data_IF_307973412016
#
_entry.id   IF_307973412016
#
_cell.length_a   1.000
_cell.length_b   1.000
_cell.length_c   1.000
_cell.angle_alpha   90.00
_cell.angle_beta   90.00
_cell.angle_gamma   90.00
#
_symmetry.space_group_name_H-M   'P 1'
#
loop_
_entity.id
_entity.type
_entity.pdbx_description
1 polymer ?
#
# COMPACT_ATOMS: atom_id res chain seq x y z
N UNK A 1 17.36 22.42 -3.19
CA UNK A 1 18.84 23.31 -3.42
C UNK A 1 18.80 23.26 -4.67
N UNK A 2 19.83 24.12 -5.02
CA UNK A 2 19.95 24.32 -6.26
C UNK A 2 20.97 23.66 -7.54
N UNK A 3 21.51 22.77 -6.69
CA UNK A 3 22.27 21.37 -7.28
C UNK A 3 21.44 20.64 -7.79
N UNK A 4 19.68 19.82 -7.02
CA UNK A 4 18.80 18.86 -7.08
C UNK A 4 18.62 19.12 -8.64
N UNK A 5 18.35 17.68 -9.19
CA UNK A 5 18.22 17.78 -10.29
C UNK A 5 16.65 16.56 -10.11
N UNK A 6 16.34 15.91 -9.45
CA UNK A 6 15.18 15.45 -8.71
C UNK A 6 14.46 15.29 -7.70
N UNK A 7 13.36 15.40 -7.08
CA UNK A 7 12.53 15.66 -6.08
C UNK A 7 11.90 14.06 -6.26
N UNK A 8 12.11 13.40 -5.18
CA UNK A 8 10.83 12.55 -4.79
C UNK A 8 9.91 12.52 -3.73
N UNK A 9 8.24 12.41 -3.96
CA UNK A 9 7.73 12.11 -2.80
C UNK A 9 6.87 11.22 -3.14
N UNK A 10 6.72 10.58 -1.67
CA UNK A 10 5.86 9.29 -1.32
C UNK A 10 4.52 10.22 -1.20
N UNK A 11 3.82 8.79 -2.16
CA UNK A 11 2.23 9.67 -1.85
C UNK A 11 1.55 8.87 -0.70
N UNK A 12 1.43 7.52 -0.80
CA UNK A 12 1.17 6.57 0.18
C UNK A 12 2.20 7.17 2.15
N UNK A 13 1.67 6.66 3.05
CA UNK A 13 2.22 7.20 4.52
C UNK A 13 3.41 6.21 5.02
N UNK A 14 3.72 5.07 4.38
CA UNK A 14 4.27 3.77 4.95
C UNK A 14 4.05 3.81 6.14
N UNK A 15 5.29 3.37 6.98
CA UNK A 15 4.91 3.35 8.52
C UNK A 15 5.35 4.66 9.45
N UNK A 16 4.48 5.67 8.89
CA UNK A 16 3.90 7.13 9.12
C UNK A 16 2.72 7.14 9.82
N UNK A 17 2.23 7.85 10.76
CA UNK A 17 1.32 8.39 11.33
C UNK A 17 1.08 9.42 10.71
N UNK A 18 1.32 10.31 9.83
CA UNK A 18 1.03 11.38 8.95
C UNK A 18 -0.05 11.02 7.88
N UNK A 19 -0.90 11.33 7.42
CA UNK A 19 -2.11 11.01 6.31
C UNK A 19 -1.47 11.26 5.10
N UNK A 20 -1.74 10.40 4.03
CA UNK A 20 -1.53 9.95 2.69
C UNK A 20 -1.82 11.33 1.98
N UNK A 21 -0.65 11.60 0.84
CA UNK A 21 -1.26 12.88 -0.15
C UNK A 21 -2.38 12.52 -0.94
N UNK A 22 -3.25 13.30 -1.18
CA UNK A 22 -3.71 13.41 -2.08
C UNK A 22 -3.47 13.87 -3.49
N UNK A 23 -4.06 13.74 -4.75
CA UNK A 23 -3.09 13.82 -6.04
C UNK A 23 -3.10 15.42 -5.94
N UNK A 24 -4.09 16.18 -5.50
CA UNK A 24 -4.30 17.57 -5.61
C UNK A 24 -3.18 17.90 -4.52
N UNK A 25 -2.85 17.56 -3.40
CA UNK A 25 -1.89 18.00 -2.90
C UNK A 25 -0.61 17.60 -2.99
N UNK A 26 -0.07 16.70 -3.92
CA UNK A 26 0.96 16.77 -4.70
C UNK A 26 1.07 17.33 -5.79
N UNK A 27 -0.24 18.06 -6.58
CA UNK A 27 -0.04 18.36 -7.53
C UNK A 27 0.32 20.19 -6.71
N UNK A 28 -0.12 20.58 -5.52
CA UNK A 28 -0.04 21.96 -5.35
C UNK A 28 1.83 22.00 -4.88
N UNK A 29 2.36 20.21 -4.05
CA UNK A 29 3.57 20.61 -3.49
C UNK A 29 4.68 20.60 -5.32
N UNK A 30 4.40 19.81 -6.50
CA UNK A 30 4.74 20.00 -7.31
C UNK A 30 4.82 21.44 -8.26
N UNK A 31 4.10 22.20 -7.59
CA UNK A 31 3.81 23.61 -8.49
C UNK A 31 4.94 24.02 -7.94
N UNK A 32 4.63 24.16 -6.09
CA UNK A 32 5.59 24.66 -5.54
C UNK A 32 7.27 24.58 -5.27
N UNK A 33 7.35 23.37 -5.71
CA UNK A 33 8.95 22.81 -5.97
C UNK A 33 9.53 23.21 -7.60
N UNK A 34 8.30 23.39 -8.50
CA UNK A 34 8.92 23.77 -9.88
C UNK A 34 8.82 25.95 -9.92
N UNK A 35 7.73 26.57 -9.00
CA UNK A 35 8.24 27.93 -9.03
C UNK A 35 9.53 27.99 -8.43
N UNK A 36 9.91 27.00 -7.75
CA UNK A 36 11.55 27.77 -7.22
C UNK A 36 12.86 27.08 -8.25
N UNK A 37 11.85 26.05 -8.95
CA UNK A 37 13.52 25.22 -10.05
C UNK A 37 12.86 24.90 -11.00
N UNK A 38 12.50 25.38 -12.10
CA UNK A 38 11.33 24.87 -13.08
C UNK A 38 11.92 23.77 -13.76
N UNK A 39 13.27 23.55 -14.13
CA UNK A 39 13.87 22.55 -14.42
C UNK A 39 14.17 20.85 -13.47
N UNK A 40 13.09 20.90 -12.44
CA UNK A 40 13.41 20.10 -11.78
C UNK A 40 13.00 19.25 -11.89
N UNK A 41 12.98 17.76 -11.79
CA UNK A 41 12.21 16.62 -11.99
C UNK A 41 11.89 15.96 -10.75
N UNK A 42 10.26 15.70 -10.98
CA UNK A 42 9.38 15.15 -9.93
C UNK A 42 9.35 13.58 -10.14
N UNK A 43 9.52 12.78 -9.52
CA UNK A 43 8.74 11.35 -9.07
C UNK A 43 8.34 11.60 -8.39
N UNK A 44 7.10 10.42 -8.69
CA UNK A 44 6.09 10.45 -7.74
C UNK A 44 5.92 8.98 -7.15
N UNK A 45 6.60 8.24 -6.09
CA UNK A 45 6.02 6.76 -5.73
C UNK A 45 4.56 6.89 -5.59
N UNK A 46 3.84 6.04 -6.11
CA UNK A 46 2.32 6.04 -6.16
C UNK A 46 2.19 4.47 -5.74
N UNK A 47 3.02 4.08 -5.43
CA UNK A 47 2.25 2.75 -4.27
C UNK A 47 1.28 2.91 -3.79
N UNK A 48 0.24 2.30 -3.43
CA UNK A 48 -1.00 2.23 -2.73
C UNK A 48 -2.00 2.99 -3.17
N UNK A 49 -1.77 4.01 -4.12
CA UNK A 49 -2.64 4.88 -4.67
C UNK A 49 -3.26 5.04 -5.83
N UNK A 50 -3.03 4.13 -6.32
CA UNK A 50 -3.28 4.01 -8.02
C UNK A 50 -4.86 3.51 -7.73
N UNK A 51 -5.97 4.11 -8.44
CA UNK A 51 -6.91 4.28 -8.80
C UNK A 51 -7.93 4.43 -7.46
N UNK A 52 -7.22 5.34 -6.62
CA UNK A 52 -8.34 5.19 -5.21
C UNK A 52 -8.83 7.32 -6.12
N UNK A 53 -8.24 7.71 -6.54
CA UNK A 53 -8.48 8.41 -7.34
C UNK A 53 -8.91 8.26 -8.46
N UNK A 54 -9.73 9.61 -9.18
CA UNK A 54 -10.06 9.67 -10.49
C UNK A 54 -8.85 10.31 -11.27
N UNK A 55 -7.99 11.18 -10.91
CA UNK A 55 -6.64 11.63 -11.48
C UNK A 55 -5.61 10.84 -11.03
N UNK A 56 -4.56 10.66 -11.77
CA UNK A 56 -2.86 10.22 -11.16
C UNK A 56 -2.26 11.57 -11.11
N UNK A 57 -0.82 11.69 -10.81
CA UNK A 57 -0.12 12.74 -10.12
C UNK A 57 0.40 13.03 -11.68
N UNK A 58 0.54 12.18 -12.70
CA UNK A 58 0.59 12.62 -13.63
C UNK A 58 0.23 13.74 -14.23
N UNK A 59 -1.18 13.68 -14.40
CA UNK A 59 -2.35 14.48 -14.64
C UNK A 59 -2.19 16.07 -13.97
N UNK A 60 -1.10 16.30 -12.48
CA UNK A 60 -0.76 17.49 -12.25
C UNK A 60 0.68 17.51 -12.63
N UNK A 61 1.48 16.96 -13.13
CA UNK A 61 2.74 17.69 -13.76
C UNK A 61 3.97 17.13 -13.57
N UNK A 62 3.47 15.44 -12.48
CA UNK A 62 4.64 14.95 -12.21
C UNK A 62 5.35 14.09 -13.63
N UNK A 63 6.62 14.69 -13.31
CA UNK A 63 7.16 14.13 -14.34
C UNK A 63 7.31 12.57 -14.75
N UNK A 64 7.76 11.85 -13.48
CA UNK A 64 7.54 10.41 -13.37
C UNK A 64 6.67 10.41 -12.15
N UNK A 65 6.09 9.32 -12.43
CA UNK A 65 4.95 8.25 -11.85
C UNK A 65 5.59 6.58 -11.59
N UNK A 66 5.68 6.06 -10.53
CA UNK A 66 6.42 4.73 -10.50
C UNK A 66 5.64 3.81 -9.14
N UNK A 67 5.38 2.88 -9.99
CA UNK A 67 4.70 1.82 -8.69
C UNK A 67 5.09 0.38 -9.08
N UNK A 68 4.61 -0.35 -8.00
CA UNK A 68 4.21 -1.67 -8.39
C UNK A 68 3.36 -2.36 -8.72
N UNK A 69 3.50 -3.35 -9.62
CA UNK A 69 2.46 -4.12 -10.51
C UNK A 69 2.31 -5.07 -9.58
N UNK A 70 2.90 -5.68 -8.86
CA UNK A 70 2.30 -6.80 -7.79
C UNK A 70 1.24 -5.78 -6.54
N UNK A 71 1.24 -4.83 -6.64
CA UNK A 71 -0.40 -4.37 -5.67
C UNK A 71 -0.83 -3.15 -6.56
N UNK A 72 -1.67 -2.19 -6.31
CA UNK A 72 -2.78 -2.08 -6.71
C UNK A 72 -3.30 -2.19 -8.29
N UNK A 73 -2.14 -2.11 -9.20
CA UNK A 73 -2.13 -1.62 -10.46
C UNK A 73 -2.50 -3.59 -11.17
N UNK A 74 -1.84 -4.38 -10.64
CA UNK A 74 -1.96 -5.50 -11.13
C UNK A 74 -3.29 -6.69 -10.46
N UNK A 75 -3.59 -5.74 -10.03
CA UNK A 75 -5.00 -6.51 -9.21
C UNK A 75 -5.40 -7.93 -8.74
N UNK A 76 -4.29 -8.34 -8.15
CA UNK A 76 -3.81 -9.91 -7.66
C UNK A 76 -3.25 -10.87 -8.77
N UNK A 77 -2.87 -9.91 -9.86
CA UNK A 77 -3.01 -11.62 -10.96
C UNK A 77 -1.50 -11.05 -11.31
N UNK A 78 -0.51 -9.77 -11.51
CA UNK A 78 0.66 -9.63 -12.19
C UNK A 78 1.61 -10.40 -11.22
N UNK A 79 2.80 -11.15 -11.63
CA UNK A 79 2.94 -12.25 -11.00
C UNK A 79 4.53 -11.54 -10.11
N UNK A 80 5.01 -10.49 -10.84
CA UNK A 80 5.84 -9.61 -10.55
C UNK A 80 5.88 -7.92 -11.97
N UNK A 81 7.03 -7.50 -11.07
CA UNK A 81 6.99 -6.08 -11.96
C UNK A 81 7.05 -4.62 -11.24
N UNK A 82 7.27 -3.81 -11.87
CA UNK A 82 6.79 -2.47 -11.11
C UNK A 82 6.80 -1.40 -12.85
N UNK A 83 5.42 -0.26 -12.77
CA UNK A 83 5.79 0.70 -13.97
C UNK A 83 6.16 1.90 -13.66
N UNK A 84 6.93 2.18 -14.79
CA UNK A 84 7.51 3.86 -14.60
C UNK A 84 6.51 4.56 -16.13
N UNK A 85 5.63 5.56 -15.72
CA UNK A 85 4.60 6.45 -16.74
C UNK A 85 5.13 7.65 -16.36
N UNK A 86 5.09 8.68 -17.11
CA UNK A 86 5.63 10.47 -17.41
C UNK A 86 5.95 10.80 -18.61
N UNK A 87 6.68 11.98 -18.44
CA UNK A 87 7.68 12.56 -19.63
C UNK A 87 8.34 11.60 -20.51
N UNK A 88 7.83 11.26 -21.93
CA UNK A 88 8.86 10.64 -22.72
C UNK A 88 10.10 10.83 -22.83
N UNK A 89 10.86 11.81 -21.86
CA UNK A 89 12.30 12.22 -21.84
C UNK A 89 12.61 11.06 -20.53
N UNK A 90 11.78 11.52 -19.34
CA UNK A 90 12.05 10.51 -18.00
C UNK A 90 12.41 8.99 -18.74
N UNK A 91 11.10 8.13 -19.17
CA UNK A 91 10.59 6.95 -19.31
C UNK A 91 11.87 6.35 -20.14
N UNK A 92 11.88 7.34 -21.67
CA UNK A 92 13.31 6.96 -21.89
C UNK A 92 14.47 6.90 -21.31
N UNK A 93 15.10 7.31 -20.29
CA UNK A 93 16.21 7.61 -19.62
C UNK A 93 16.03 6.43 -19.07
N UNK A 94 14.86 6.07 -18.54
CA UNK A 94 14.84 4.80 -17.50
C UNK A 94 14.55 3.75 -17.80
N UNK A 95 14.62 3.35 -19.19
CA UNK A 95 14.60 2.16 -20.22
C UNK A 95 16.07 1.94 -20.48
N UNK A 96 16.71 2.80 -21.05
CA UNK A 96 18.33 2.97 -20.99
C UNK A 96 19.02 2.66 -19.89
N UNK A 97 18.70 2.90 -18.82
CA UNK A 97 19.58 2.61 -17.58
C UNK A 97 18.38 0.58 -16.98
N UNK A 98 17.45 0.69 -17.31
CA UNK A 98 16.83 -0.83 -17.30
C UNK A 98 17.58 -1.77 -17.98
N UNK A 99 18.17 -1.28 -19.04
CA UNK A 99 18.53 -2.48 -20.02
C UNK A 99 19.77 -2.02 -20.03
N UNK A 100 19.95 -1.63 -21.23
CA UNK A 100 21.73 -1.19 -21.85
C UNK A 100 21.66 -0.29 -22.87
N UNK A 101 22.65 0.82 -22.63
CA UNK A 101 22.34 2.08 -23.38
C UNK A 101 22.57 1.80 -24.73
N UNK A 102 21.67 2.54 -25.46
CA UNK A 102 21.33 2.52 -26.63
C UNK A 102 19.95 1.42 -27.17
N UNK A 103 19.92 0.56 -26.53
CA UNK A 103 18.66 -0.56 -26.20
C UNK A 103 17.26 -0.35 -25.70
N UNK A 104 17.35 0.37 -25.01
CA UNK A 104 16.15 0.97 -24.21
C UNK A 104 14.77 -0.01 -23.60
N UNK A 105 13.96 0.38 -25.16
CA UNK A 105 12.72 -0.63 -24.64
C UNK A 105 12.67 -1.63 -25.92
N UNK A 106 13.60 -1.64 -26.67
CA UNK A 106 13.39 -2.45 -28.39
C UNK A 106 13.71 -3.72 -28.01
N UNK A 107 13.97 -4.42 -26.69
CA UNK A 107 14.73 -5.86 -26.26
C UNK A 107 13.83 -6.11 -24.71
N UNK A 108 13.74 -7.04 -24.68
CA UNK A 108 13.54 -8.05 -23.43
C UNK A 108 12.58 -9.18 -23.50
N UNK A 109 12.66 -10.21 -23.46
CA UNK A 109 11.53 -11.01 -22.98
C UNK A 109 10.19 -10.63 -22.01
N UNK A 110 9.14 -11.00 -22.26
CA UNK A 110 7.94 -10.62 -21.64
C UNK A 110 7.45 -12.49 -20.76
N UNK A 111 8.25 -13.04 -21.32
CA UNK A 111 7.99 -14.40 -20.51
C UNK A 111 6.32 -15.10 -20.90
N UNK A 112 5.75 -14.33 -21.28
CA UNK A 112 4.09 -14.77 -21.56
C UNK A 112 3.53 -14.01 -20.14
N UNK A 113 4.17 -13.56 -19.92
CA UNK A 113 3.07 -12.50 -18.37
C UNK A 113 2.41 -11.59 -18.71
N UNK A 114 2.42 -11.04 -20.10
CA UNK A 114 1.82 -9.50 -20.78
C UNK A 114 -0.12 -9.86 -20.49
N UNK A 115 -0.48 -11.18 -20.87
CA UNK A 115 -1.96 -11.36 -20.41
C UNK A 115 -2.36 -11.37 -18.75
N UNK A 116 -1.56 -11.37 -17.94
CA UNK A 116 -1.58 -11.50 -16.84
C UNK A 116 -1.37 -10.11 -16.29
N UNK A 117 -0.89 -9.60 -16.85
CA UNK A 117 -0.74 -7.76 -16.29
C UNK A 117 -1.40 -7.34 -17.04
N UNK A 118 -2.00 -7.52 -18.15
CA UNK A 118 -3.06 -6.42 -18.88
C UNK A 118 -4.41 -7.02 -18.22
N UNK A 119 -4.82 -7.87 -17.86
CA UNK A 119 -5.83 -8.80 -16.89
C UNK A 119 -6.09 -7.85 -15.89
N UNK A 120 -5.06 -8.26 -14.70
CA UNK A 120 -4.60 -7.31 -13.93
C UNK A 120 -5.40 -5.81 -13.61
N UNK A 121 -4.31 -5.13 -14.84
CA UNK A 121 -4.75 -3.98 -14.65
C UNK A 121 -6.14 -3.61 -14.79
N UNK A 122 -7.02 -4.05 -15.68
CA UNK A 122 -7.99 -4.06 -16.60
C UNK A 122 -9.34 -4.76 -14.98
N UNK A 123 -8.98 -5.30 -14.21
CA UNK A 123 -10.00 -5.39 -12.56
C UNK A 123 -9.54 -5.02 -11.85
N UNK A 124 -8.01 -3.87 -11.76
CA UNK A 124 -7.18 -3.56 -10.48
C UNK A 124 -8.49 -2.29 -10.05
N UNK A 125 -9.11 -1.30 -10.79
CA UNK A 125 -10.10 -0.71 -10.26
C UNK A 125 -11.52 -1.20 -9.60
N UNK A 126 -11.76 -2.86 -9.53
CA UNK A 126 -12.58 -3.41 -8.65
C UNK A 126 -11.79 -4.11 -7.48
N UNK A 127 -10.92 -3.97 -7.88
CA UNK A 127 -9.86 -5.00 -6.68
C UNK A 127 -9.44 -3.76 -5.35
N UNK A 128 -9.17 -2.73 -6.20
CA UNK A 128 -9.33 -1.27 -5.33
C UNK A 128 -10.39 -0.70 -4.60
N UNK A 129 -11.14 -1.23 -5.01
CA UNK A 129 -12.85 -0.45 -4.20
C UNK A 129 -13.00 -1.73 -3.45
N UNK A 130 -12.83 -2.79 -3.53
CA UNK A 130 -13.10 -3.80 -2.93
C UNK A 130 -12.31 -3.80 -1.18
N UNK A 131 -10.77 -3.26 -1.93
CA UNK A 131 -10.03 -2.90 -0.60
C UNK A 131 -10.09 -1.91 0.19
N UNK A 132 -10.40 -0.64 -0.42
CA UNK A 132 -11.09 0.91 0.34
C UNK A 132 -12.29 0.02 0.60
N UNK A 133 -13.41 -0.68 0.95
CA UNK A 133 -14.40 -0.87 1.33
C UNK A 133 -13.95 -1.79 2.80
N UNK A 134 -12.84 -2.07 2.49
CA UNK A 134 -11.88 -3.35 3.86
C UNK A 134 -11.37 -2.50 4.74
N UNK A 135 -11.04 -1.14 3.91
CA UNK A 135 -10.05 -0.26 4.97
C UNK A 135 -11.22 0.79 5.83
N UNK A 136 -12.30 1.17 5.16
CA UNK A 136 -13.11 1.52 5.89
C UNK A 136 -13.66 0.69 6.88
N UNK A 137 -14.39 -0.69 6.38
CA UNK A 137 -14.78 -1.24 7.39
C UNK A 137 -13.76 -1.73 9.12
N UNK A 138 -12.36 -1.63 8.59
CA UNK A 138 -11.58 -1.71 9.71
C UNK A 138 -11.38 -0.76 10.48
N UNK A 139 -11.48 0.65 9.84
CA UNK A 139 -11.56 2.05 10.66
C UNK A 139 -12.62 1.88 11.79
N UNK A 140 -13.99 1.83 11.03
CA UNK A 140 -15.15 1.65 11.92
C UNK A 140 -15.57 0.81 12.50
N UNK A 141 -14.91 -0.65 12.65
CA UNK A 141 -14.63 -1.28 13.80
C UNK A 141 -14.19 -1.26 15.12
N UNK A 142 -12.39 -0.74 14.39
CA UNK A 142 -11.58 -0.41 15.49
C UNK A 142 -12.08 0.73 15.97
N UNK A 143 -12.17 1.75 15.73
CA UNK A 143 -13.14 3.21 16.41
C UNK A 143 -14.43 2.97 17.51
N UNK A 144 -15.25 2.05 16.83
CA UNK A 144 -16.34 1.71 17.85
C UNK A 144 -15.69 1.18 19.38
N UNK A 145 -14.09 0.30 19.01
CA UNK A 145 -13.70 -0.37 19.83
C UNK A 145 -12.71 0.55 20.71
N UNK A 146 -12.98 1.90 20.71
CA UNK A 146 -12.02 2.69 21.06
C UNK A 146 -10.44 3.06 20.68
N UNK A 147 -10.08 2.30 18.78
CA UNK A 147 -8.72 2.59 19.08
C UNK A 147 -8.86 3.63 17.93
N UNK A 148 -7.64 4.50 18.12
CA UNK A 148 -7.30 5.38 17.11
C UNK A 148 -7.17 4.63 15.52
N UNK A 149 -7.71 5.09 14.67
CA UNK A 149 -7.63 5.24 13.13
C UNK A 149 -7.40 6.02 12.04
N UNK A 150 -6.40 5.75 11.23
CA UNK A 150 -6.07 6.90 10.17
C UNK A 150 -5.87 6.26 9.06
N UNK A 151 -6.86 6.55 8.01
CA UNK A 151 -7.85 7.66 8.18
C UNK A 151 -8.94 7.51 9.02
N UNK A 152 -9.82 8.10 9.32
CA UNK A 152 -10.96 7.68 10.51
C UNK A 152 -11.73 7.19 9.53
N UNK A 153 -13.08 6.33 9.56
CA UNK A 153 -14.28 5.54 9.08
C UNK A 153 -14.71 7.08 7.92
N UNK A 154 -14.60 8.05 8.31
CA UNK A 154 -15.41 8.71 7.42
C UNK A 154 -14.50 10.10 6.49
N UNK A 155 -13.44 10.09 6.50
CA UNK A 155 -11.87 10.77 5.95
C UNK A 155 -12.05 9.98 4.78
N UNK A 156 -11.61 11.11 4.06
CA UNK A 156 -11.24 11.16 2.64
C UNK A 156 -9.72 10.25 3.15
N UNK A 157 -10.04 9.24 1.67
CA UNK A 157 -8.65 8.08 1.29
C UNK A 157 -8.06 8.90 0.29
N UNK A 158 -6.82 8.21 0.44
CA UNK A 158 -5.87 8.74 -0.82
C UNK A 158 -4.74 7.82 -1.51
N UNK A 159 -4.96 6.44 -0.02
CA UNK A 159 -4.47 5.21 -0.57
C UNK A 159 -5.41 4.17 0.11
N UNK A 160 -5.14 2.89 -0.39
CA UNK A 160 -5.66 1.53 0.20
C UNK A 160 -5.18 1.12 2.04
N UNK A 161 -4.06 2.26 2.86
CA UNK A 161 -3.54 1.51 3.85
C UNK A 161 -4.46 1.80 4.91
N UNK A 162 -4.94 1.56 5.72
CA UNK A 162 -5.74 1.44 6.99
C UNK A 162 -4.73 1.56 7.92
N UNK A 163 -4.20 2.69 9.45
CA UNK A 163 -3.37 2.30 10.40
C UNK A 163 -4.54 1.99 11.58
N UNK A 164 -3.97 1.47 12.42
CA UNK A 164 -4.81 1.59 13.63
C UNK A 164 -3.80 1.17 14.80
N UNK A 165 -3.92 1.99 15.27
CA UNK A 165 -2.91 2.07 16.59
C UNK A 165 -3.79 1.23 17.86
N UNK A 166 -2.75 0.21 18.16
CA UNK A 166 -3.23 -0.98 19.03
C UNK A 166 -3.04 -0.52 20.62
N UNK A 167 -1.73 0.25 20.57
CA UNK A 167 -1.15 0.35 22.01
C UNK A 167 -0.37 -0.40 22.36
N UNK A 168 0.16 -1.51 22.00
CA UNK A 168 0.88 -2.70 22.62
C UNK A 168 1.34 -3.74 21.39
N UNK A 169 2.65 -4.12 21.54
CA UNK A 169 3.22 -5.24 20.84
C UNK A 169 2.50 -6.57 20.78
N UNK A 170 1.83 -6.30 21.68
CA UNK A 170 0.99 -8.11 22.53
C UNK A 170 -0.40 -8.31 21.31
N UNK A 171 -0.75 -6.28 21.19
CA UNK A 171 -2.10 -6.89 20.21
C UNK A 171 -2.01 -6.69 18.55
N UNK A 172 -0.50 -5.80 18.37
CA UNK A 172 0.09 -5.93 17.00
C UNK A 172 0.53 -7.62 16.91
N UNK A 173 1.10 -8.38 17.38
CA UNK A 173 0.53 -9.38 17.19
C UNK A 173 -0.17 -10.31 16.95
N UNK A 174 -1.47 -10.37 17.77
CA UNK A 174 -2.53 -11.11 17.76
C UNK A 174 -3.29 -10.65 16.36
N UNK A 175 -3.57 -9.13 16.17
CA UNK A 175 -3.82 -8.68 15.20
C UNK A 175 -3.55 -9.82 13.73
N UNK A 176 -2.07 -9.72 13.53
CA UNK A 176 -1.57 -10.05 12.64
C UNK A 176 -1.24 -11.56 12.40
N UNK A 177 -1.71 -12.01 13.46
CA UNK A 177 -2.38 -13.71 13.89
C UNK A 177 -3.75 -13.65 12.82
N UNK A 178 -4.64 -12.88 13.30
CA UNK A 178 -5.74 -12.94 12.89
C UNK A 178 -6.03 -12.75 11.61
N UNK A 179 -5.01 -11.60 10.87
CA UNK A 179 -4.98 -11.72 8.91
C UNK A 179 -4.07 -12.80 8.85
N UNK A 180 -3.12 -13.31 9.10
CA UNK A 180 -2.83 -14.51 8.44
C UNK A 180 -3.81 -15.56 8.47
N UNK A 181 -3.76 -16.23 9.81
CA UNK A 181 -5.15 -17.03 9.56
C UNK A 181 -6.64 -16.87 8.80
N UNK A 182 -6.50 -15.74 7.80
CA UNK A 182 -7.50 -15.23 6.60
C UNK A 182 -6.91 -15.31 5.53
N UNK A 183 -5.58 -15.46 5.11
CA UNK A 183 -4.78 -15.46 4.04
C UNK A 183 -5.08 -16.43 3.23
N UNK A 184 -4.84 -16.22 2.08
CA UNK A 184 -5.61 -17.47 0.63
C UNK A 184 -4.39 -18.74 0.64
N UNK A 185 -3.41 -18.21 1.26
CA UNK A 185 -1.95 -19.08 1.34
C UNK A 185 -1.63 -19.31 2.68
N UNK A 186 -0.98 -20.20 3.05
CA UNK A 186 0.20 -19.80 4.31
C UNK A 186 -0.71 -19.39 5.45
N UNK A 187 -2.04 -19.91 5.73
CA UNK A 187 -3.13 -19.23 6.28
C UNK A 187 -2.59 -20.47 7.69
N UNK A 188 -1.94 -21.32 7.83
CA UNK A 188 -1.56 -22.20 9.29
C UNK A 188 -0.23 -21.98 9.66
N UNK A 189 0.29 -20.57 8.90
CA UNK A 189 1.86 -19.65 9.27
C UNK A 189 1.77 -18.96 10.29
N UNK A 190 2.35 -19.02 11.70
CA UNK A 190 2.24 -17.94 12.42
C UNK A 190 3.08 -16.88 12.28
N UNK A 191 2.74 -15.60 12.00
CA UNK A 191 3.56 -14.40 12.25
C UNK A 191 4.02 -14.16 13.68
N UNK A 192 5.55 -13.96 13.25
CA UNK A 192 6.46 -13.75 14.40
C UNK A 192 6.76 -12.10 14.42
N UNK A 193 7.16 -11.22 15.11
CA UNK A 193 8.35 -10.42 14.78
C UNK A 193 9.76 -10.33 14.60
N UNK A 194 10.17 -10.13 14.08
CA UNK A 194 11.79 -10.26 13.36
C UNK A 194 12.63 -8.95 13.39
N UNK A 195 13.95 -8.74 13.08
CA UNK A 195 14.49 -8.32 13.02
C UNK A 195 14.64 -8.12 11.52
N UNK A 196 13.93 -7.28 10.72
CA UNK A 196 14.03 -6.52 8.76
C UNK A 196 15.17 -5.77 8.64
N UNK A 197 16.42 -6.27 7.31
CA UNK A 197 16.74 -5.18 7.25
C UNK A 197 15.86 -3.77 6.54
N UNK A 198 16.78 -2.78 7.38
CA UNK A 198 16.54 -1.26 6.85
C UNK A 198 15.48 -0.54 8.11
N UNK A 199 15.20 -1.19 9.36
CA UNK A 199 14.01 -1.08 10.35
C UNK A 199 15.04 -1.10 11.72
N UNK A 200 15.34 -0.16 12.12
CA UNK A 200 15.81 0.09 14.01
C UNK A 200 15.00 -1.03 14.87
N UNK A 201 13.82 -1.45 14.27
CA UNK A 201 12.96 -2.09 15.89
C UNK A 201 12.44 -3.40 14.61
N UNK A 202 12.25 -4.57 15.22
CA UNK A 202 11.20 -5.68 14.90
C UNK A 202 10.40 -5.17 13.82
N UNK A 203 9.70 -5.98 12.87
CA UNK A 203 8.57 -6.05 12.38
C UNK A 203 7.88 -7.02 12.43
N UNK A 204 6.75 -7.09 12.46
CA UNK A 204 5.40 -8.31 12.28
C UNK A 204 4.98 -7.72 10.76
N UNK A 205 4.89 -9.19 10.28
CA UNK A 205 4.08 -9.12 8.80
C UNK A 205 3.55 -10.35 8.65
N UNK A 206 1.66 -9.73 8.06
CA UNK A 206 1.13 -10.81 8.04
C UNK A 206 0.80 -11.02 6.39
N UNK A 207 1.40 -12.06 5.91
CA UNK A 207 0.38 -11.62 4.15
C UNK A 207 1.14 -13.11 3.90
N UNK A 208 -0.30 -14.07 3.20
CA UNK A 208 0.01 -15.23 2.86
C UNK A 208 -1.17 -14.81 1.76
N UNK A 209 -0.48 -14.23 0.50
CA UNK A 209 -0.57 -14.10 -0.93
C UNK A 209 -0.19 -15.22 -1.81
N UNK A 210 -0.94 -15.50 -2.98
CA UNK A 210 -0.49 -15.82 -4.57
C UNK A 210 0.83 -15.19 -4.95
N UNK A 211 1.27 -14.46 -4.74
CA UNK A 211 2.22 -13.18 -5.01
C UNK A 211 2.72 -13.04 -3.83
N UNK A 212 4.00 -13.48 -3.78
CA UNK A 212 4.97 -13.12 -2.92
C UNK A 212 4.83 -11.16 -2.97
N UNK A 213 4.64 -10.69 -1.58
CA UNK A 213 4.99 -9.27 -1.32
C UNK A 213 3.82 -8.68 -2.01
N UNK A 214 2.90 -8.73 -2.58
CA UNK A 214 1.30 -8.72 -2.84
C UNK A 214 0.56 -8.28 -1.94
N UNK A 215 0.82 -6.96 -1.45
CA UNK A 215 -0.06 -6.54 -0.69
C UNK A 215 -1.90 -5.80 -0.48
N UNK A 216 -2.29 -6.32 -1.95
CA UNK A 216 -3.23 -5.54 -2.43
C UNK A 216 -3.96 -7.01 -2.31
N UNK A 217 -3.62 -8.47 -1.78
CA UNK A 217 -4.09 -9.41 -1.72
C UNK A 217 -4.82 -9.60 -0.49
N UNK A 218 -4.19 -8.97 0.50
CA UNK A 218 -4.22 -9.17 2.24
C UNK A 218 -3.30 -9.14 2.84
N UNK A 219 -3.12 -7.90 3.52
CA UNK A 219 -1.68 -7.84 4.57
C UNK A 219 -1.78 -7.17 6.05
N UNK A 220 -1.22 -7.11 6.46
CA UNK A 220 -1.06 -6.21 7.56
C UNK A 220 0.35 -6.43 7.98
N UNK A 221 0.98 -5.21 8.71
CA UNK A 221 2.55 -4.93 8.76
C UNK A 221 2.58 -3.59 9.75
N UNK A 222 3.64 -4.14 10.94
CA UNK A 222 3.89 -2.39 11.07
C UNK A 222 5.10 -2.92 12.27
N UNK A 223 6.06 -2.10 11.97
CA UNK A 223 7.04 -2.24 13.30
C UNK A 223 6.80 -1.96 15.25
N UNK A 224 7.54 -2.96 15.78
CA UNK A 224 6.95 -3.52 16.63
C UNK A 224 7.95 -2.18 18.05
N UNK A 225 6.92 -0.99 17.90
CA UNK A 225 7.90 0.39 18.32
C UNK A 225 6.14 1.39 19.02
N UNK A 226 6.62 2.36 19.44
CA UNK A 226 5.14 2.72 20.01
C UNK A 226 5.10 3.87 18.51
N UNK A 227 3.77 4.50 18.15
CA UNK A 227 2.72 3.93 19.62
C UNK A 227 1.90 2.55 19.08
N UNK A 228 2.46 1.67 18.24
CA UNK A 228 2.35 0.49 18.27
C UNK A 228 1.06 0.29 17.16
N UNK A 229 1.22 0.94 15.99
CA UNK A 229 0.27 0.77 14.66
C UNK A 229 0.24 -0.56 13.84
N UNK A 230 -0.82 -0.83 13.28
CA UNK A 230 -0.50 -1.74 12.59
C UNK A 230 -1.02 -1.46 11.42
N UNK A 231 -0.69 -1.55 10.06
CA UNK A 231 -0.77 -0.79 8.51
C UNK A 231 -1.50 -2.00 8.04
N UNK A 232 -2.83 -2.45 8.28
CA UNK A 232 -3.92 -3.20 7.02
C UNK A 232 -3.88 -2.92 5.30
N UNK A 233 -3.85 -3.69 4.70
CA UNK A 233 -4.11 -3.34 3.13
C UNK A 233 -4.79 -4.21 2.88
N UNK A 234 -5.20 -4.67 1.61
CA UNK A 234 -5.96 -4.92 0.29
C UNK A 234 -7.10 -5.73 0.74
N UNK A 235 -7.21 -7.05 0.20
CA UNK A 235 -8.35 -7.57 0.15
C UNK A 235 -8.66 -7.96 -1.41
N UNK A 236 -8.66 -9.17 -2.20
CA UNK A 236 -8.96 -9.29 -3.80
C UNK A 236 -10.40 -9.12 -3.75
N UNK A 237 -11.01 -9.45 -3.27
CA UNK A 237 -12.94 -9.37 -2.32
C UNK A 237 -12.98 -8.36 -1.34
N UNK A 238 -14.04 -7.96 -1.25
CA UNK A 238 -14.44 -7.20 -0.38
C UNK A 238 -14.73 -7.89 1.09
N UNK A 239 -15.27 -9.36 0.85
CA UNK A 239 -15.73 -10.46 1.69
C UNK A 239 -14.26 -11.16 2.27
N UNK A 240 -13.48 -11.03 1.29
CA UNK A 240 -11.86 -11.55 1.69
C UNK A 240 -11.59 -10.20 2.84
N UNK A 241 -11.58 -9.47 2.51
CA UNK A 241 -10.92 -8.14 3.65
C UNK A 241 -11.75 -8.15 5.06
N UNK A 242 -13.03 -8.37 4.50
CA UNK A 242 -14.11 -8.37 5.84
C UNK A 242 -13.72 -9.53 6.76
N UNK A 243 -13.61 -11.08 5.90
CA UNK A 243 -12.87 -11.84 7.11
C UNK A 243 -11.87 -11.57 7.64
N UNK A 244 -11.10 -10.96 7.28
CA UNK A 244 -9.75 -11.05 7.86
C UNK A 244 -9.80 -10.25 9.14
N UNK A 245 -10.07 -9.18 8.72
CA UNK A 245 -10.49 -8.13 9.71
C UNK A 245 -11.25 -8.32 10.86
N UNK A 246 -12.39 -9.35 10.81
CA UNK A 246 -13.57 -10.22 11.46
C UNK A 246 -12.28 -10.89 12.16
N UNK A 247 -11.59 -11.86 11.84
CA UNK A 247 -10.51 -13.01 12.35
C UNK A 247 -9.41 -12.24 13.20
N UNK A 248 -8.98 -11.07 13.06
CA UNK A 248 -8.05 -10.14 13.42
C UNK A 248 -8.67 -9.65 14.85
N UNK A 249 -9.58 -9.13 14.68
CA UNK A 249 -10.75 -8.52 16.36
C UNK A 249 -10.59 -9.92 16.74
N UNK A 250 -11.21 -11.10 16.17
CA UNK A 250 -11.36 -12.76 17.25
C UNK A 250 -10.30 -13.05 18.03
N UNK A 251 -9.07 -12.40 16.86
CA UNK A 251 -7.73 -12.91 18.26
C UNK A 251 -7.70 -12.05 19.08
N UNK A 252 -7.78 -10.78 18.96
CA UNK A 252 -7.45 -9.92 19.80
C UNK A 252 -8.70 -10.20 21.40
N UNK A 253 -9.90 -10.44 20.71
CA UNK A 253 -10.74 -10.97 22.06
C UNK A 253 -10.53 -12.39 22.84
N UNK A 254 -9.90 -13.13 21.99
CA UNK A 254 -9.46 -14.15 22.50
C UNK A 254 -7.96 -14.00 23.43
N UNK A 255 -6.92 -13.23 22.84
CA UNK A 255 -6.24 -12.85 23.89
C UNK A 255 -6.51 -12.19 25.14
N UNK A 256 -7.82 -11.61 25.19
CA UNK A 256 -7.85 -10.73 26.17
C UNK A 256 -7.63 -9.13 25.97
N UNK A 257 -7.41 -8.75 25.03
CA UNK A 257 -6.52 -7.45 24.49
C UNK A 257 -7.87 -6.84 24.19
N UNK A 258 -9.14 -6.99 24.01
CA UNK A 258 -10.45 -5.84 23.52
C UNK A 258 -11.82 -7.42 24.07
N UNK A 259 -12.26 -6.40 24.88
CA UNK A 259 -13.90 -6.70 25.38
C UNK A 259 -14.66 -6.12 24.44
N UNK A 260 -15.38 -6.88 23.88
CA UNK A 260 -16.61 -7.02 23.17
C UNK A 260 -17.73 -6.15 23.84
N UNK A 261 -19.01 -4.89 23.82
CA UNK A 261 -19.78 -4.64 24.35
C UNK A 261 -21.00 -5.49 24.35
N UNK A 262 -21.79 -5.91 25.56
CA UNK A 262 -22.61 -6.67 25.63
C UNK A 262 -23.73 -6.60 24.46
N UNK A 263 -24.31 -7.28 23.61
CA UNK A 263 -25.41 -7.11 23.33
C UNK A 263 -26.63 -6.93 23.50
N UNK A 264 -27.22 -5.33 23.40
CA UNK A 264 -28.32 -5.06 23.88
C UNK A 264 -29.38 -5.88 22.82
#
# INVERSE_FOLDING_TARGET
CIRDRLITIQRSKGYATRPSFSVRQIGELIAFCKGIKPDVKIMVDNCYGEFVETIEPSDLGADMVVGSLIKNPGGGLAPIGGYICGTKECVDRCAYRLSAPGLGQEVGANLGLMPALYQGLFLSPTVVSGALKGAVFAANIYEKLGFACVPNATESRHDIIQAVTLGSAEAMVAFCKGIQAAAPVDSYVTPEPWAMPGYDSDVIMAAGAFVQGSSIELSADGPIRPPYAVYFQGGLTWYHAKLGILMSLQKLVEAGLVTLPESK
#
